data_IF_204904129064
#
_entry.id   IF_204904129064
#
_cell.length_a   1.000
_cell.length_b   1.000
_cell.length_c   1.000
_cell.angle_alpha   90.00
_cell.angle_beta   90.00
_cell.angle_gamma   90.00
#
_symmetry.space_group_name_H-M   'P 1'
#
loop_
_entity.id
_entity.type
_entity.pdbx_description
1 polymer ?
#
# COMPACT_ATOMS: atom_id res chain seq x y z
N UNK A 1 12.02 6.80 -7.48
CA UNK A 1 13.79 6.30 -7.42
C UNK A 1 14.43 5.65 -8.81
N UNK A 2 13.27 4.66 -9.41
CA UNK A 2 13.47 3.88 -10.79
C UNK A 2 13.82 5.40 -12.15
N UNK A 3 13.59 5.91 -11.74
CA UNK A 3 13.26 7.35 -13.36
C UNK A 3 14.46 8.53 -12.52
N UNK A 4 15.09 8.94 -13.13
CA UNK A 4 15.02 10.40 -12.74
C UNK A 4 14.20 11.38 -12.27
N UNK A 5 15.05 11.50 -11.03
CA UNK A 5 13.89 13.22 -10.29
C UNK A 5 14.04 14.63 -9.45
N UNK A 6 13.97 14.84 -9.68
CA UNK A 6 14.13 16.43 -9.40
C UNK A 6 14.28 16.40 -7.46
N UNK A 7 15.61 17.08 -7.07
CA UNK A 7 16.39 16.77 -5.96
C UNK A 7 15.43 18.24 -4.99
N UNK A 8 15.74 18.68 -4.16
CA UNK A 8 15.19 19.56 -2.95
C UNK A 8 15.54 20.86 -4.08
N UNK A 9 16.86 21.18 -4.58
CA UNK A 9 17.33 22.25 -5.26
C UNK A 9 16.73 22.14 -6.96
N UNK A 10 15.64 21.82 -7.42
CA UNK A 10 15.20 21.59 -8.59
C UNK A 10 16.32 20.97 -9.61
N UNK A 11 17.44 19.90 -9.26
CA UNK A 11 18.13 19.70 -10.28
C UNK A 11 17.92 17.78 -10.33
N UNK A 12 17.53 17.75 -11.69
CA UNK A 12 17.27 16.24 -11.80
C UNK A 12 18.20 15.29 -11.41
N UNK A 13 18.57 13.81 -10.66
CA UNK A 13 19.16 13.38 -10.19
C UNK A 13 18.99 12.18 -10.68
N UNK A 14 19.99 11.20 -11.14
CA UNK A 14 19.82 10.10 -11.80
C UNK A 14 19.08 9.05 -10.79
N UNK A 15 18.78 7.97 -11.53
CA UNK A 15 18.35 6.70 -10.42
C UNK A 15 19.16 6.30 -9.47
N UNK A 16 18.60 6.02 -8.28
CA UNK A 16 19.78 5.83 -6.95
C UNK A 16 19.45 4.15 -7.13
N UNK A 17 19.04 3.55 -7.72
CA UNK A 17 19.45 2.02 -8.19
C UNK A 17 20.39 1.20 -8.34
N UNK A 18 21.13 1.66 -9.35
CA UNK A 18 22.62 1.48 -9.95
C UNK A 18 23.60 1.37 -8.49
N UNK A 19 23.57 2.55 -7.75
CA UNK A 19 24.47 2.79 -6.71
C UNK A 19 24.14 1.51 -5.53
N UNK A 20 22.75 1.02 -5.26
CA UNK A 20 22.57 -0.14 -4.55
C UNK A 20 23.04 -1.41 -5.02
N UNK A 21 22.66 -1.75 -6.85
CA UNK A 21 23.61 -2.98 -6.84
C UNK A 21 24.91 -2.62 -7.03
N UNK A 22 25.79 -1.75 -6.92
CA UNK A 22 27.31 -1.72 -6.84
C UNK A 22 27.48 -2.10 -5.27
N UNK A 23 26.38 -1.03 -4.39
CA UNK A 23 26.74 -1.69 -2.95
C UNK A 23 26.19 -3.10 -2.36
N UNK A 24 26.30 -3.97 -3.74
CA UNK A 24 25.72 -5.41 -3.62
C UNK A 24 24.57 -5.88 -3.20
N UNK A 25 23.56 -4.76 -3.62
CA UNK A 25 21.96 -5.06 -3.31
C UNK A 25 21.40 -5.59 -4.15
N UNK A 26 20.94 -7.10 -4.26
CA UNK A 26 20.16 -7.53 -5.98
C UNK A 26 18.67 -6.51 -5.76
N UNK A 27 18.28 -5.64 -6.61
CA UNK A 27 17.01 -5.43 -7.14
C UNK A 27 16.27 -5.70 -7.53
N UNK A 28 15.10 -6.09 -6.83
CA UNK A 28 13.67 -6.77 -7.22
C UNK A 28 12.62 -6.28 -7.70
N UNK A 29 11.67 -6.42 -8.39
CA UNK A 29 10.53 -5.57 -9.52
C UNK A 29 9.61 -6.45 -9.15
N UNK A 30 8.47 -6.84 -8.00
CA UNK A 30 7.67 -7.32 -8.10
C UNK A 30 8.29 -8.87 -7.75
N UNK A 31 6.90 -9.47 -7.47
CA UNK A 31 7.70 -11.05 -6.56
C UNK A 31 8.18 -11.86 -7.50
N UNK A 32 7.95 -11.91 -8.82
CA UNK A 32 8.79 -13.09 -9.68
C UNK A 32 9.97 -12.76 -9.74
N UNK A 33 10.73 -11.41 -10.16
CA UNK A 33 12.11 -11.06 -10.21
C UNK A 33 12.79 -11.20 -8.63
N UNK A 34 11.83 -11.14 -7.11
CA UNK A 34 12.18 -11.56 -6.22
C UNK A 34 12.68 -13.15 -6.00
N UNK A 35 11.90 -13.56 -6.40
CA UNK A 35 11.78 -15.27 -6.75
C UNK A 35 13.08 -16.09 -6.87
N UNK A 36 13.51 -15.39 -8.55
CA UNK A 36 14.63 -14.81 -9.10
C UNK A 36 15.98 -14.95 -8.42
N UNK A 37 15.48 -13.75 -7.63
CA UNK A 37 17.18 -13.64 -7.08
C UNK A 37 17.60 -14.00 -6.10
N UNK A 38 16.21 -14.06 -5.42
CA UNK A 38 16.35 -14.05 -3.74
C UNK A 38 17.30 -15.36 -3.29
N UNK A 39 17.59 -16.44 -4.04
CA UNK A 39 17.74 -17.39 -3.95
C UNK A 39 19.66 -17.48 -3.41
N UNK A 40 20.12 -16.86 -4.39
CA UNK A 40 21.72 -16.00 -4.51
C UNK A 40 22.00 -14.47 -3.59
N UNK A 41 21.16 -13.69 -3.31
CA UNK A 41 21.13 -12.44 -3.22
C UNK A 41 21.32 -12.60 -1.73
N UNK A 42 22.85 -11.63 -0.97
CA UNK A 42 22.61 -11.70 0.20
C UNK A 42 22.12 -10.33 0.81
N UNK A 43 21.86 -8.99 0.27
CA UNK A 43 21.11 -8.24 0.62
C UNK A 43 19.77 -7.95 -0.66
N UNK A 44 18.93 -7.62 -0.35
CA UNK A 44 17.32 -7.60 -1.26
C UNK A 44 17.20 -6.20 -1.34
N UNK A 45 16.50 -5.55 -2.22
CA UNK A 45 15.29 -4.57 -2.17
C UNK A 45 14.52 -4.58 -3.05
N UNK A 46 13.04 -5.48 -2.58
CA UNK A 46 11.89 -5.79 -2.86
C UNK A 46 11.41 -4.30 -3.51
N UNK A 47 10.23 -4.24 -4.57
CA UNK A 47 9.83 -3.17 -4.64
C UNK A 47 8.30 -3.64 -6.29
N UNK A 48 7.49 -2.98 -5.44
CA UNK A 48 6.25 -3.18 -6.40
C UNK A 48 7.11 -2.90 -7.83
N UNK A 49 5.84 -3.14 -8.52
CA UNK A 49 6.11 -3.96 -10.38
C UNK A 49 6.09 -1.66 -10.69
N UNK A 50 6.45 -1.75 -12.25
CA UNK A 50 6.83 -0.59 -12.59
C UNK A 50 5.16 0.31 -12.54
N UNK A 51 4.39 -0.61 -12.22
CA UNK A 51 2.71 0.18 -12.97
C UNK A 51 2.67 1.88 -11.92
N UNK A 52 3.18 1.72 -10.67
CA UNK A 52 2.29 2.48 -9.62
C UNK A 52 3.71 3.53 -8.84
N UNK A 53 4.88 3.21 -9.12
CA UNK A 53 6.30 4.13 -8.68
C UNK A 53 6.83 3.99 -7.45
N UNK A 54 6.37 5.19 -6.12
CA UNK A 54 6.58 5.12 -5.18
C UNK A 54 6.54 4.10 -3.94
N UNK A 55 4.81 3.69 -3.88
CA UNK A 55 4.12 3.10 -2.91
C UNK A 55 3.52 1.83 -3.49
N UNK A 56 2.87 1.15 -2.35
CA UNK A 56 2.07 0.66 -2.73
C UNK A 56 0.77 1.08 -3.22
N UNK A 57 0.00 0.31 -4.04
CA UNK A 57 -1.55 1.30 -4.51
C UNK A 57 -2.11 0.70 -3.24
N UNK A 58 -3.26 1.34 -2.98
CA UNK A 58 -3.88 1.56 -1.98
C UNK A 58 -5.38 0.55 -2.58
N UNK A 59 -5.37 -0.21 -1.05
CA UNK A 59 -5.85 -1.77 -0.67
C UNK A 59 -7.01 -1.52 -1.73
N UNK A 60 -7.80 -0.62 -1.29
CA UNK A 60 -9.22 -0.54 -2.11
C UNK A 60 -8.80 -0.25 -3.62
N UNK A 61 -7.96 -0.21 -4.06
CA UNK A 61 -7.89 0.72 -5.48
C UNK A 61 -6.98 -0.79 -6.40
N UNK A 62 -6.46 -1.34 -5.44
CA UNK A 62 -5.39 -2.69 -5.90
C UNK A 62 -5.94 -3.54 -7.21
N UNK A 63 -5.41 -3.97 -7.95
CA UNK A 63 -5.69 -4.88 -9.18
C UNK A 63 -5.19 -6.55 -8.85
N UNK A 64 -5.32 -7.39 -9.48
CA UNK A 64 -4.78 -8.48 -9.34
C UNK A 64 -3.59 -8.89 -9.19
N UNK A 65 -2.67 -8.07 -10.19
CA UNK A 65 -1.48 -8.15 -9.84
C UNK A 65 -0.37 -7.20 -9.12
N UNK A 66 -1.31 -6.50 -8.42
CA UNK A 66 -0.71 -5.15 -7.95
C UNK A 66 0.01 -6.30 -5.96
N UNK A 67 1.00 -5.77 -5.24
CA UNK A 67 2.04 -6.46 -4.27
C UNK A 67 0.72 -5.85 -3.19
N UNK A 68 1.06 -6.89 -2.08
CA UNK A 68 0.31 -6.80 -0.99
C UNK A 68 1.32 -6.46 -0.06
N UNK A 69 0.92 -5.56 1.26
CA UNK A 69 1.66 -5.62 2.19
C UNK A 69 2.27 -7.23 3.29
N UNK A 70 1.18 -7.96 3.00
CA UNK A 70 1.37 -9.36 3.42
C UNK A 70 2.46 -9.54 2.55
N UNK A 71 2.42 -9.87 1.36
CA UNK A 71 3.13 -10.07 0.36
C UNK A 71 4.73 -9.59 0.94
N UNK A 72 5.03 -8.33 0.92
CA UNK A 72 6.12 -7.64 1.18
C UNK A 72 6.65 -8.23 2.27
N UNK A 73 5.94 -7.94 3.49
CA UNK A 73 6.19 -9.14 4.68
C UNK A 73 6.36 -10.66 5.07
N UNK A 74 5.83 -11.62 4.19
CA UNK A 74 6.20 -12.66 3.61
C UNK A 74 7.88 -12.80 2.77
N UNK A 75 7.67 -12.18 1.78
CA UNK A 75 8.99 -11.92 1.26
C UNK A 75 10.29 -11.46 2.61
N UNK A 76 9.96 -10.59 3.10
CA UNK A 76 10.92 -10.30 4.21
C UNK A 76 11.62 -11.37 5.21
N UNK A 77 10.43 -11.63 5.95
CA UNK A 77 10.28 -12.98 6.66
C UNK A 77 11.74 -14.17 5.91
N UNK A 78 11.12 -14.63 4.70
CA UNK A 78 12.01 -15.61 3.90
C UNK A 78 12.90 -15.44 3.33
N UNK A 79 13.64 -14.01 3.22
CA UNK A 79 14.48 -13.69 2.99
C UNK A 79 15.43 -13.66 3.72
N UNK A 80 15.02 -12.90 5.65
CA UNK A 80 15.72 -12.89 6.38
C UNK A 80 16.06 -14.05 7.01
N UNK A 81 15.39 -15.36 7.27
CA UNK A 81 15.41 -16.46 7.76
C UNK A 81 16.07 -17.42 6.37
N UNK A 82 16.53 -16.77 5.53
CA UNK A 82 17.61 -17.52 4.38
C UNK A 82 19.00 -18.45 5.84
N UNK A 83 19.25 -19.55 5.45
CA UNK A 83 20.76 -19.91 6.20
C UNK A 83 20.74 -20.35 7.63
N UNK A 84 21.91 -20.13 8.15
CA UNK A 84 22.18 -20.09 9.66
C UNK A 84 22.18 -17.99 10.01
N UNK A 85 21.09 -17.71 10.44
CA UNK A 85 21.47 -16.47 10.59
C UNK A 85 21.36 -16.33 12.46
N UNK A 86 21.82 -15.32 13.04
CA UNK A 86 21.52 -14.99 14.44
C UNK A 86 20.97 -14.24 14.87
N UNK A 87 19.28 -14.26 14.04
CA UNK A 87 17.55 -13.69 14.37
C UNK A 87 17.79 -12.55 13.55
N UNK A 88 16.88 -11.60 12.89
CA UNK A 88 16.59 -10.35 12.67
C UNK A 88 15.43 -9.25 12.98
N UNK A 89 15.60 -8.05 12.81
CA UNK A 89 14.32 -7.31 13.03
C UNK A 89 14.26 -6.95 11.70
N UNK A 90 12.40 -6.58 12.07
CA UNK A 90 12.10 -6.03 11.15
C UNK A 90 10.92 -5.31 11.26
N UNK A 91 10.90 -4.21 10.44
CA UNK A 91 9.73 -3.25 10.95
C UNK A 91 8.99 -3.14 9.39
N UNK A 92 7.52 -2.93 10.10
CA UNK A 92 6.44 -3.11 8.75
C UNK A 92 5.44 -2.29 8.77
N UNK A 93 5.77 -1.31 7.75
CA UNK A 93 4.43 0.32 8.24
C UNK A 93 3.63 -0.56 7.01
N UNK A 94 1.91 0.11 8.08
CA UNK A 94 1.05 0.29 7.35
C UNK A 94 0.75 1.66 6.86
N UNK A 95 1.93 2.47 6.01
CA UNK A 95 2.16 3.55 5.60
C UNK A 95 0.98 4.00 5.28
N UNK A 96 -0.15 3.72 4.44
CA UNK A 96 -1.33 4.02 3.42
C UNK A 96 -2.00 4.40 4.34
N UNK A 97 -2.29 3.72 5.62
CA UNK A 97 -3.49 4.08 6.61
C UNK A 97 -3.55 5.59 7.07
N UNK A 98 -2.32 5.89 7.14
CA UNK A 98 -1.87 7.31 7.61
C UNK A 98 -2.55 8.45 6.73
N UNK A 99 -1.80 8.27 5.07
CA UNK A 99 -2.11 8.86 3.72
C UNK A 99 -3.75 8.37 3.74
N UNK A 100 -4.85 7.89 4.03
CA UNK A 100 -5.98 7.75 3.77
C UNK A 100 -6.92 9.09 4.97
N UNK A 101 -6.40 8.31 6.44
CA UNK A 101 -6.71 9.33 7.23
C UNK A 101 -6.03 11.04 6.87
N UNK A 102 -5.39 11.76 6.61
CA UNK A 102 -4.99 12.88 6.37
C UNK A 102 -6.11 13.06 5.15
N UNK A 103 -6.44 12.35 4.21
CA UNK A 103 -7.47 12.79 2.70
C UNK A 103 -9.15 12.59 4.23
N UNK A 104 -9.22 12.12 4.77
CA UNK A 104 -10.48 11.80 5.57
C UNK A 104 -11.59 10.97 4.87
N UNK A 105 -10.74 10.19 4.08
CA UNK A 105 -11.03 8.96 3.39
C UNK A 105 -11.05 7.46 4.29
N UNK A 106 -12.57 7.53 4.86
CA UNK A 106 -12.72 6.19 6.37
C UNK A 106 -12.63 5.14 5.50
N UNK A 107 -12.93 4.95 4.65
CA UNK A 107 -13.50 3.82 3.15
C UNK A 107 -12.00 3.02 2.77
N UNK A 108 -11.33 3.64 2.83
CA UNK A 108 -9.59 3.46 1.87
C UNK A 108 -8.62 3.11 3.68
N UNK A 109 -8.64 3.88 4.38
CA UNK A 109 -8.44 3.54 5.92
C UNK A 109 -8.86 2.31 6.57
N UNK A 110 -9.98 1.83 6.41
CA UNK A 110 -10.45 0.55 6.81
C UNK A 110 -9.89 -0.49 5.96
N UNK A 111 -9.88 0.15 4.60
CA UNK A 111 -9.32 -1.36 3.94
C UNK A 111 -7.96 -1.72 3.89
N UNK A 112 -7.02 -0.22 4.32
CA UNK A 112 -5.65 -0.42 4.59
C UNK A 112 -5.23 -0.75 5.72
N UNK A 113 -6.38 -0.74 7.33
CA UNK A 113 -6.02 -1.43 8.05
C UNK A 113 -6.24 -3.09 8.46
N UNK A 114 -6.92 -3.54 7.00
CA UNK A 114 -7.34 -4.88 6.61
C UNK A 114 -5.98 -5.43 6.09
N UNK A 115 -5.78 -4.62 5.31
CA UNK A 115 -4.33 -4.96 4.31
C UNK A 115 -3.14 -5.03 5.46
N UNK A 116 -3.14 -4.38 6.53
CA UNK A 116 -1.93 -4.61 7.47
C UNK A 116 -2.39 -5.72 8.15
N UNK A 117 -3.69 -5.59 8.31
CA UNK A 117 -3.92 -6.94 9.62
C UNK A 117 -3.43 -8.28 8.86
N UNK A 118 -3.73 -8.79 7.69
CA UNK A 118 -3.09 -9.45 6.67
C UNK A 118 -1.70 -9.70 6.65
N UNK A 119 -0.96 -8.94 6.73
CA UNK A 119 0.49 -8.56 7.13
C UNK A 119 0.93 -8.52 8.76
N UNK A 120 0.24 -8.72 9.35
CA UNK A 120 0.09 -8.63 11.13
C UNK A 120 0.31 -10.62 10.94
N UNK A 121 -0.81 -11.10 10.26
CA UNK A 121 -1.41 -12.26 10.41
C UNK A 121 0.12 -13.26 9.80
N UNK A 122 0.88 -12.63 8.91
CA UNK A 122 2.05 -13.44 8.26
C UNK A 122 2.71 -13.52 9.32
N UNK A 123 3.40 -12.42 10.08
CA UNK A 123 4.17 -12.52 11.33
C UNK A 123 4.02 -13.60 12.33
N UNK A 124 2.27 -13.72 12.61
CA UNK A 124 1.94 -14.79 13.63
C UNK A 124 2.11 -15.98 13.13
N UNK A 125 1.80 -15.94 12.02
CA UNK A 125 2.16 -17.62 11.43
C UNK A 125 3.98 -18.41 11.91
N UNK A 126 4.56 -17.04 11.74
CA UNK A 126 5.74 -17.60 11.89
C UNK A 126 6.52 -17.23 13.41
N UNK A 127 5.86 -16.47 14.12
CA UNK A 127 5.65 -16.71 15.19
C UNK A 127 5.04 -17.82 16.02
N UNK A 128 4.09 -18.65 15.52
CA UNK A 128 3.62 -19.73 15.21
C UNK A 128 4.38 -21.07 15.65
N UNK A 129 5.44 -20.89 14.57
CA UNK A 129 6.59 -21.89 14.19
C UNK A 129 7.62 -21.45 15.20
N UNK A 130 7.89 -20.97 15.71
CA UNK A 130 9.16 -20.25 16.38
C UNK A 130 8.49 -18.97 17.75
N UNK A 131 7.77 -19.84 18.80
CA UNK A 131 7.49 -18.67 19.53
C UNK A 131 8.00 -18.38 21.16
N UNK A 132 9.44 -19.23 20.97
CA UNK A 132 10.08 -18.98 21.92
C UNK A 132 11.00 -17.85 21.95
N UNK A 133 11.28 -17.24 20.22
CA UNK A 133 12.00 -16.89 19.40
C UNK A 133 11.94 -15.53 19.08
N UNK A 134 10.43 -15.28 19.14
CA UNK A 134 9.76 -13.94 18.04
C UNK A 134 8.94 -13.28 19.40
N UNK A 135 9.13 -11.94 18.84
CA UNK A 135 8.83 -10.80 19.54
C UNK A 135 7.60 -9.87 18.26
N UNK A 136 6.42 -10.09 19.11
CA UNK A 136 5.77 -8.91 17.32
C UNK A 136 5.39 -7.71 18.91
N UNK A 137 5.57 -6.57 17.87
CA UNK A 137 4.82 -5.50 18.64
C UNK A 137 4.68 -4.86 17.66
N UNK A 138 2.74 -4.52 18.10
CA UNK A 138 1.83 -3.48 17.07
C UNK A 138 1.69 -2.68 17.90
N UNK A 139 1.97 -1.47 17.79
CA UNK A 139 1.93 -0.13 17.68
C UNK A 139 1.80 1.00 16.60
N UNK A 140 0.83 2.33 16.81
CA UNK A 140 0.78 3.51 15.64
C UNK A 140 1.77 4.61 16.34
N UNK A 141 2.42 5.33 15.75
CA UNK A 141 3.04 6.26 16.20
C UNK A 141 2.10 7.81 17.03
N UNK A 142 0.85 7.80 16.07
CA UNK A 142 -0.31 8.70 16.41
C UNK A 142 -1.33 8.21 15.55
N UNK A 143 -2.50 8.90 15.53
CA UNK A 143 -4.17 9.25 15.36
C UNK A 143 -3.58 9.66 13.70
N UNK A 144 -4.53 9.81 13.04
CA UNK A 144 -4.24 10.37 11.91
C UNK A 144 -6.18 11.16 11.35
N UNK A 145 -6.87 12.31 10.97
CA UNK A 145 -7.73 12.87 10.60
C UNK A 145 -8.55 12.25 11.20
N UNK A 146 -8.84 11.90 12.80
CA UNK A 146 -10.11 11.85 14.01
C UNK A 146 -11.08 11.26 13.52
N UNK A 147 -10.60 9.82 13.19
CA UNK A 147 -12.11 9.16 13.04
C UNK A 147 -12.83 9.12 14.05
N UNK A 148 -13.93 9.68 13.99
CA UNK A 148 -15.01 9.16 15.26
C UNK A 148 -16.17 8.58 14.83
N UNK A 149 -17.04 8.09 15.78
CA UNK A 149 -18.06 7.34 15.85
C UNK A 149 -19.33 8.08 16.24
N UNK A 150 -20.09 8.27 14.98
CA UNK A 150 -20.92 9.24 14.82
C UNK A 150 -21.23 10.70 14.88
N UNK A 151 -22.41 11.30 14.84
CA UNK A 151 -21.93 12.71 14.05
C UNK A 151 -23.23 13.21 14.98
N UNK A 152 -23.16 14.57 15.23
CA UNK A 152 -24.35 15.20 16.41
C UNK A 152 -25.18 14.27 17.05
N UNK A 153 -26.35 14.79 17.14
CA UNK A 153 -27.49 13.81 18.04
C UNK A 153 -28.02 12.53 17.34
N UNK A 154 -27.05 11.97 16.27
CA UNK A 154 -27.74 10.52 15.71
C UNK A 154 -26.96 9.36 16.62
N UNK A 155 -27.84 8.82 17.15
CA UNK A 155 -27.16 7.46 17.96
C UNK A 155 -27.63 6.78 17.01
N UNK A 156 -26.95 6.55 15.81
CA UNK A 156 -27.06 5.27 14.88
C UNK A 156 -25.52 5.68 13.91
N UNK A 157 -24.67 4.81 13.97
CA UNK A 157 -23.58 3.98 13.34
C UNK A 157 -24.24 3.55 11.91
N UNK A 158 -23.47 4.14 10.97
CA UNK A 158 -23.60 3.68 9.47
C UNK A 158 -22.41 3.77 8.85
N UNK A 159 -21.65 2.33 9.76
CA UNK A 159 -20.59 2.18 8.53
C UNK A 159 -20.60 1.42 7.52
N UNK A 160 -21.86 0.43 7.11
CA UNK A 160 -21.90 -0.27 5.91
C UNK A 160 -22.16 0.67 5.16
N UNK A 161 -22.44 2.28 4.76
CA UNK A 161 -22.47 3.28 3.55
C UNK A 161 -21.33 3.44 3.20
N UNK A 162 -19.89 3.13 3.66
CA UNK A 162 -18.34 3.59 3.52
C UNK A 162 -18.19 2.09 2.53
N UNK A 163 -18.71 1.04 2.55
CA UNK A 163 -18.46 -0.31 1.75
C UNK A 163 -19.03 0.20 0.02
N UNK A 164 -20.10 1.38 -0.14
CA UNK A 164 -20.04 1.84 -1.08
C UNK A 164 -18.88 2.18 -1.76
N UNK A 165 -17.95 3.04 -1.15
CA UNK A 165 -16.77 3.75 -2.39
C UNK A 165 -15.90 2.01 -2.31
N UNK A 166 -16.10 2.33 -4.05
CA UNK A 166 -14.46 1.54 -4.29
C UNK A 166 -13.82 1.68 -4.91
N UNK A 167 -12.90 3.19 -4.73
CA UNK A 167 -12.15 3.42 -5.17
C UNK A 167 -11.75 4.61 -4.38
N UNK A 168 -10.29 5.10 -4.02
CA UNK A 168 -9.60 6.43 -3.81
C UNK A 168 -10.10 7.77 -3.94
N UNK A 169 -9.79 8.48 -3.47
CA UNK A 169 -9.88 9.72 -3.90
C UNK A 169 -8.74 9.75 -5.30
N UNK A 170 -7.71 9.87 -4.88
CA UNK A 170 -7.19 9.47 -5.87
C UNK A 170 -6.98 9.53 -7.27
N UNK A 171 -7.61 8.24 -6.81
CA UNK A 171 -7.53 7.12 -8.23
C UNK A 171 -9.19 7.57 -9.12
N UNK A 172 -10.18 8.36 -7.71
CA UNK A 172 -11.58 9.04 -8.88
C UNK A 172 -10.69 10.53 -9.00
N UNK A 173 -10.18 11.13 -9.40
CA UNK A 173 -9.96 12.19 -9.42
C UNK A 173 -9.27 11.72 -10.34
N UNK A 174 -8.06 10.80 -10.90
CA UNK A 174 -7.36 10.66 -12.29
C UNK A 174 -8.65 10.15 -13.50
N UNK A 175 -9.89 9.23 -12.83
CA UNK A 175 -10.90 8.53 -13.77
C UNK A 175 -11.98 9.95 -13.86
N UNK A 176 -11.61 10.92 -13.14
CA UNK A 176 -13.15 12.37 -13.33
C UNK A 176 -12.25 12.93 -14.62
N UNK A 177 -10.79 12.96 -14.59
CA UNK A 177 -10.07 13.79 -15.75
C UNK A 177 -9.93 12.82 -16.75
N UNK A 178 -9.35 11.82 -16.87
CA UNK A 178 -9.88 10.71 -18.11
C UNK A 178 -11.35 10.77 -18.77
N UNK A 179 -12.39 11.08 -17.86
CA UNK A 179 -13.10 11.09 -18.42
C UNK A 179 -14.14 12.17 -18.84
N UNK A 180 -13.90 13.31 -18.47
CA UNK A 180 -13.55 14.10 -18.80
C UNK A 180 -13.24 14.98 -20.62
N UNK A 181 -11.75 14.45 -20.60
CA UNK A 181 -11.07 14.27 -21.73
C UNK A 181 -12.41 13.49 -22.95
N UNK A 182 -12.50 12.48 -22.28
CA UNK A 182 -12.91 11.53 -23.03
C UNK A 182 -14.68 11.91 -23.85
N UNK A 183 -15.03 12.64 -22.72
CA UNK A 183 -16.72 12.67 -22.66
C UNK A 183 -17.02 14.17 -23.08
N UNK A 184 -16.50 14.36 -23.74
CA UNK A 184 -16.51 16.20 -23.84
C UNK A 184 -18.20 16.90 -23.96
N UNK A 185 -19.21 16.47 -24.23
CA UNK A 185 -20.56 16.35 -24.44
C UNK A 185 -21.17 15.39 -23.23
N UNK A 186 -20.85 15.09 -21.96
CA UNK A 186 -21.48 14.54 -21.18
C UNK A 186 -22.33 15.27 -20.41
N UNK A 187 -23.66 14.17 -20.11
CA UNK A 187 -24.93 14.63 -19.46
C UNK A 187 -24.58 14.69 -18.22
N UNK A 188 -25.48 15.35 -17.72
CA UNK A 188 -26.06 15.09 -15.59
C UNK A 188 -26.09 13.72 -15.45
N UNK A 189 -26.90 12.57 -16.63
CA UNK A 189 -27.18 11.62 -16.23
C UNK A 189 -25.74 10.60 -16.74
N UNK A 190 -25.20 10.91 -17.52
CA UNK A 190 -23.79 9.93 -17.46
C UNK A 190 -22.97 10.36 -16.50
N UNK A 191 -22.48 11.68 -15.88
CA UNK A 191 -21.90 12.03 -14.56
C UNK A 191 -21.88 11.19 -13.12
N UNK A 192 -23.76 11.35 -13.38
CA UNK A 192 -24.12 10.33 -12.02
C UNK A 192 -23.71 8.90 -12.46
N UNK A 193 -23.79 8.16 -13.47
CA UNK A 193 -23.50 6.84 -13.68
C UNK A 193 -22.54 6.69 -13.21
N UNK A 194 -21.48 7.40 -13.65
CA UNK A 194 -19.84 7.03 -13.52
C UNK A 194 -19.54 7.00 -12.00
N UNK A 195 -20.11 8.62 -11.25
CA UNK A 195 -19.93 8.62 -9.94
C UNK A 195 -20.85 7.55 -8.85
N UNK A 196 -21.76 6.78 -9.24
CA UNK A 196 -22.51 5.89 -8.73
C UNK A 196 -21.43 4.36 -9.00
N UNK A 197 -20.72 4.36 -10.25
CA UNK A 197 -19.90 2.96 -10.17
C UNK A 197 -18.75 3.00 -9.37
N UNK A 198 -18.17 4.50 -9.28
CA UNK A 198 -17.14 4.72 -8.41
C UNK A 198 -17.39 4.88 -6.95
N UNK A 199 -18.51 5.54 -6.69
CA UNK A 199 -18.28 5.78 -4.87
C UNK A 199 -19.71 5.15 -4.88
N UNK A 200 -20.66 4.55 -5.38
CA UNK A 200 -22.36 4.17 -4.61
C UNK A 200 -22.75 5.33 -4.75
N UNK A 201 -23.11 6.12 -4.77
CA UNK A 201 -23.56 7.59 -4.97
C UNK A 201 -25.50 6.98 -5.90
N UNK A 202 -26.01 7.69 -5.55
CA UNK A 202 -27.45 7.28 -5.84
C UNK A 202 -28.04 6.00 -5.94
#
# INVERSE_FOLDING_TARGET
FAKPHTTFDRKEAPSIYPQFEEAGYAVARGLDEYKEKAATAKKMILMQNEKDGTSLAHAIDRDEDDMTLADLTSSAIEFLTKGKNNGFFLMVEGGSIDWAGHANDGASAIAEIIDFDEAIKVAYEFYKKHPKETLIVVTADHETGGLTLGIDNIYNLQLKNLAYQKTSPDRLSRAISDFRKNNRRATWEDVKEFLGEHMGFW
#
